data_IF_124465088039
#
_entry.id   IF_124465088039
#
_cell.length_a   1.000
_cell.length_b   1.000
_cell.length_c   1.000
_cell.angle_alpha   90.00
_cell.angle_beta   90.00
_cell.angle_gamma   90.00
#
_symmetry.space_group_name_H-M   'P 1'
#
loop_
_entity.id
_entity.type
_entity.pdbx_description
1 polymer ?
#
# COMPACT_ATOMS: atom_id res chain seq x y z
N UNK A 1 -4.28 53.69 19.78
CA UNK A 1 -4.03 52.75 18.63
C UNK A 1 -2.61 51.86 19.17
N UNK A 2 -2.28 52.36 20.17
CA UNK A 2 -1.64 51.35 20.78
C UNK A 2 -1.90 49.70 21.00
N UNK A 3 -3.13 49.53 21.09
CA UNK A 3 -4.37 48.13 21.83
C UNK A 3 -4.56 47.80 20.32
N UNK A 4 -4.78 48.27 19.02
CA UNK A 4 -5.16 48.12 17.66
C UNK A 4 -3.72 47.19 17.17
N UNK A 5 -2.34 47.71 17.63
CA UNK A 5 -1.64 47.02 17.00
C UNK A 5 -1.34 45.49 17.63
N UNK A 6 -1.76 45.17 18.65
CA UNK A 6 -1.40 44.33 19.74
C UNK A 6 -2.65 43.20 19.20
N UNK A 7 -3.89 43.48 18.89
CA UNK A 7 -4.82 42.30 18.38
C UNK A 7 -4.31 42.06 16.96
N UNK A 8 -3.47 42.99 16.23
CA UNK A 8 -2.99 42.59 14.68
C UNK A 8 -2.02 41.33 14.80
N UNK A 9 -1.01 41.95 15.91
CA UNK A 9 -0.05 40.77 16.04
C UNK A 9 -0.65 39.34 16.60
N UNK A 10 -1.01 39.44 17.48
CA UNK A 10 -1.81 38.21 18.14
C UNK A 10 -2.85 37.68 17.51
N UNK A 11 -3.42 38.06 15.89
CA UNK A 11 -4.20 37.57 15.16
C UNK A 11 -3.37 37.28 13.92
N UNK A 12 -2.16 37.68 13.32
CA UNK A 12 -0.67 37.44 12.60
C UNK A 12 -0.34 36.08 13.06
N UNK A 13 -0.50 35.88 14.54
CA UNK A 13 0.25 34.42 14.71
C UNK A 13 -0.39 33.74 14.64
N UNK A 14 -1.89 33.53 15.41
CA UNK A 14 -3.08 32.48 15.02
C UNK A 14 -2.85 32.11 13.96
N UNK A 15 -2.92 32.78 12.76
CA UNK A 15 -2.73 32.51 11.53
C UNK A 15 -2.01 31.64 10.81
N UNK A 16 -0.10 31.97 11.27
CA UNK A 16 1.15 31.32 10.66
C UNK A 16 0.98 30.00 11.49
N UNK A 17 0.64 29.77 12.72
CA UNK A 17 0.37 28.84 13.58
C UNK A 17 -0.44 27.37 12.89
N UNK A 18 -1.79 27.65 12.57
CA UNK A 18 -2.35 27.15 11.88
C UNK A 18 -1.95 26.85 10.90
N UNK A 19 -1.69 27.34 9.62
CA UNK A 19 -0.76 27.15 7.98
C UNK A 19 0.11 26.20 8.39
N UNK A 20 1.40 26.54 9.45
CA UNK A 20 2.61 25.21 9.22
C UNK A 20 1.85 24.08 9.83
N UNK A 21 0.88 23.73 10.51
CA UNK A 21 0.47 22.33 10.82
C UNK A 21 -0.38 21.71 10.00
N UNK A 22 -1.41 22.62 9.35
CA UNK A 22 -2.49 21.96 8.19
C UNK A 22 -1.23 21.68 6.86
N UNK A 23 0.29 21.86 6.74
CA UNK A 23 1.01 22.18 5.72
C UNK A 23 1.83 20.31 6.66
N UNK A 24 1.92 20.49 7.94
CA UNK A 24 2.81 18.72 8.29
C UNK A 24 1.77 17.68 8.34
N UNK A 25 0.26 18.21 8.44
CA UNK A 25 -0.62 16.96 7.98
C UNK A 25 -0.69 16.63 6.05
N UNK A 26 -0.70 17.59 5.50
CA UNK A 26 -0.30 17.29 4.14
C UNK A 26 0.95 16.40 4.10
N UNK A 27 2.16 17.10 4.03
CA UNK A 27 3.15 16.18 4.23
C UNK A 27 2.92 15.02 4.63
N UNK A 28 2.56 14.59 5.78
CA UNK A 28 2.32 13.58 6.29
C UNK A 28 1.19 12.38 5.55
N UNK A 29 0.72 12.97 4.85
CA UNK A 29 -0.90 12.38 4.00
C UNK A 29 0.18 11.60 2.48
N UNK A 30 1.14 12.21 1.88
CA UNK A 30 1.70 12.58 0.78
C UNK A 30 2.67 10.99 0.83
N UNK A 31 2.29 10.07 -0.12
CA UNK A 31 3.12 8.93 0.13
C UNK A 31 1.83 8.05 -0.36
N UNK A 32 2.37 6.30 -0.37
CA UNK A 32 1.41 5.03 -0.54
C UNK A 32 1.08 4.65 0.41
N UNK A 33 -0.15 4.50 0.97
CA UNK A 33 -0.71 3.53 2.02
C UNK A 33 -1.56 2.41 1.57
N UNK A 34 -1.56 1.45 2.37
CA UNK A 34 -2.20 0.24 1.87
C UNK A 34 -3.12 0.18 3.17
N UNK A 35 -4.49 -0.29 2.49
CA UNK A 35 -5.64 -0.47 2.83
C UNK A 35 -5.22 -1.77 4.35
N UNK A 36 -5.51 -1.79 5.49
CA UNK A 36 -5.20 -2.81 6.53
C UNK A 36 -6.15 -3.93 6.63
N UNK A 37 -7.54 -3.12 6.04
CA UNK A 37 -8.76 -4.26 5.90
C UNK A 37 -9.09 -4.59 4.89
N UNK A 38 -8.87 -6.02 4.53
CA UNK A 38 -9.19 -6.76 3.37
C UNK A 38 -10.52 -7.50 4.23
N UNK A 39 -11.65 -7.02 3.36
CA UNK A 39 -12.85 -7.59 3.63
C UNK A 39 -12.69 -9.01 3.03
N UNK A 40 -13.60 -10.19 3.30
CA UNK A 40 -13.46 -10.91 2.82
C UNK A 40 -13.36 -11.70 1.71
N UNK A 41 -13.59 -10.41 0.90
CA UNK A 41 -13.34 -10.50 -0.86
C UNK A 41 -11.58 -10.60 -1.14
N UNK A 42 -10.64 -10.60 -0.03
CA UNK A 42 -8.96 -10.86 -0.45
C UNK A 42 -8.95 -9.36 -1.49
N UNK A 43 -9.78 -8.39 -1.19
CA UNK A 43 -9.63 -6.83 -1.87
C UNK A 43 -9.69 -5.95 -1.33
N UNK A 44 -8.00 -5.52 -1.38
CA UNK A 44 -7.31 -4.40 -0.47
C UNK A 44 -7.40 -3.23 -1.48
N UNK A 45 -6.97 -1.81 -1.24
CA UNK A 45 -6.54 -0.86 -2.03
C UNK A 45 -5.56 -0.04 -1.37
N UNK A 46 -4.92 0.31 -2.49
CA UNK A 46 -3.54 0.97 -2.43
C UNK A 46 -3.93 2.44 -3.11
N UNK A 47 -3.75 3.72 -2.06
CA UNK A 47 -4.00 5.25 -2.09
C UNK A 47 -3.03 5.82 -1.98
N UNK A 48 -2.54 6.13 -3.60
CA UNK A 48 -1.14 7.47 -3.54
C UNK A 48 -1.55 8.68 -3.62
N UNK A 49 -1.15 9.32 -2.55
CA UNK A 49 -1.27 10.50 -2.77
C UNK A 49 0.02 11.48 -2.99
N UNK A 50 -0.12 11.94 -4.25
CA UNK A 50 0.72 12.99 -4.58
C UNK A 50 1.14 14.30 -4.42
N UNK A 51 2.26 14.83 -4.35
CA UNK A 51 2.68 15.91 -4.09
C UNK A 51 1.86 17.32 -4.61
N UNK A 52 1.28 17.13 -6.01
CA UNK A 52 0.93 17.86 -6.70
C UNK A 52 -0.87 17.90 -6.36
N UNK A 53 -1.33 17.33 -5.61
CA UNK A 53 -2.52 17.01 -5.39
C UNK A 53 -3.52 16.60 -5.85
N UNK A 54 -2.88 15.20 -6.79
CA UNK A 54 -4.16 14.04 -6.89
C UNK A 54 -3.44 13.32 -6.09
N UNK A 55 -4.54 12.04 -6.56
CA UNK A 55 -4.41 10.62 -5.57
C UNK A 55 -4.99 9.54 -6.76
N UNK A 56 -4.15 8.85 -6.92
CA UNK A 56 -4.51 7.68 -7.48
C UNK A 56 -4.79 6.26 -6.39
N UNK A 57 -6.07 5.64 -6.69
CA UNK A 57 -6.45 4.81 -5.81
C UNK A 57 -6.46 3.58 -6.82
N UNK A 58 -5.67 2.44 -6.59
CA UNK A 58 -5.71 1.19 -6.66
C UNK A 58 -6.43 -0.03 -6.21
N UNK A 59 -7.11 -0.80 -6.92
CA UNK A 59 -8.02 -1.93 -6.30
C UNK A 59 -7.50 -2.82 -6.97
N UNK A 60 -7.09 -3.76 -5.73
CA UNK A 60 -6.56 -5.45 -6.45
C UNK A 60 -6.74 -6.24 -5.41
N UNK A 61 -6.18 -7.26 -6.19
CA UNK A 61 -5.99 -8.71 -4.68
C UNK A 61 -4.52 -8.36 -4.24
N UNK A 62 -5.19 -8.56 -2.50
CA UNK A 62 -3.70 -8.65 -2.19
C UNK A 62 -3.99 -10.01 -1.26
N UNK A 63 -2.84 -10.64 -1.06
CA UNK A 63 -2.91 -12.11 -0.99
C UNK A 63 -1.44 -12.27 0.19
N UNK A 64 -1.88 -12.65 1.04
CA UNK A 64 -0.51 -12.99 2.55
C UNK A 64 -0.34 -14.66 2.70
N UNK A 65 0.77 -14.79 2.51
CA UNK A 65 1.15 -16.12 2.73
C UNK A 65 2.64 -16.03 3.24
N UNK A 66 3.05 -17.66 4.41
CA UNK A 66 4.34 -17.41 4.76
C UNK A 66 5.33 -18.12 3.78
N UNK A 67 5.98 -18.03 3.46
CA UNK A 67 7.07 -18.55 2.76
C UNK A 67 8.57 -19.16 3.30
N UNK A 68 9.58 -20.12 2.59
CA UNK A 68 10.42 -20.49 3.07
C UNK A 68 11.19 -20.57 1.64
N UNK A 69 12.49 -20.36 1.64
CA UNK A 69 13.28 -20.81 0.40
C UNK A 69 14.22 -22.41 1.39
N UNK A 70 14.01 -23.26 0.79
CA UNK A 70 14.87 -24.38 1.25
C UNK A 70 16.11 -24.61 -0.11
N UNK A 71 17.45 -23.84 0.05
CA UNK A 71 18.15 -24.24 -1.52
C UNK A 71 17.01 -23.68 -2.73
N UNK A 72 17.03 -24.50 -3.68
CA UNK A 72 16.59 -23.75 -5.34
C UNK A 72 14.76 -24.30 -4.61
N UNK A 73 14.00 -24.89 -3.58
CA UNK A 73 13.17 -24.87 -3.46
C UNK A 73 12.34 -23.50 -3.01
N UNK A 74 11.26 -22.84 -3.38
CA UNK A 74 10.36 -21.77 -2.71
C UNK A 74 9.09 -22.77 -2.04
N UNK A 75 8.50 -22.87 -1.04
CA UNK A 75 7.46 -23.53 -0.28
C UNK A 75 7.02 -22.21 0.48
N UNK A 76 5.53 -21.94 -0.08
CA UNK A 76 4.65 -20.98 0.40
C UNK A 76 3.46 -21.34 1.01
N UNK A 77 2.95 -21.29 1.95
CA UNK A 77 1.61 -21.67 2.56
C UNK A 77 0.35 -20.46 2.89
N UNK A 78 -0.93 -21.06 2.22
CA UNK A 78 -1.60 -19.82 2.48
C UNK A 78 -2.88 -20.79 3.36
N UNK A 79 -3.24 -19.55 4.36
CA UNK A 79 -4.11 -20.45 5.61
C UNK A 79 -5.56 -19.48 5.05
N UNK A 80 -6.45 -20.71 5.04
CA UNK A 80 -7.80 -19.84 5.15
C UNK A 80 -8.41 -19.77 6.23
N UNK A 81 -8.39 -18.93 6.87
CA UNK A 81 -9.18 -18.51 8.19
C UNK A 81 -10.87 -18.93 7.83
N UNK A 82 -11.49 -18.92 6.78
CA UNK A 82 -12.81 -19.09 6.99
C UNK A 82 -12.83 -21.06 7.27
N UNK A 83 -11.95 -21.92 6.98
CA UNK A 83 -12.06 -23.08 6.77
C UNK A 83 -11.17 -23.98 7.60
N UNK A 84 -10.36 -22.78 7.93
CA UNK A 84 -9.36 -23.52 8.80
C UNK A 84 -7.68 -24.26 8.21
N UNK A 85 -8.28 -25.09 6.38
CA UNK A 85 -7.12 -25.60 5.62
C UNK A 85 -6.28 -24.50 5.48
N UNK A 86 -4.78 -25.24 5.23
CA UNK A 86 -3.57 -24.68 4.67
C UNK A 86 -3.47 -25.23 3.29
N UNK A 87 -3.34 -24.95 2.19
CA UNK A 87 -2.88 -25.05 0.68
C UNK A 87 -1.13 -25.03 1.04
N UNK A 88 -0.65 -25.71 0.83
CA UNK A 88 0.75 -25.85 0.31
C UNK A 88 1.29 -25.67 -1.21
N UNK A 89 2.15 -24.55 -1.58
CA UNK A 89 2.82 -24.74 -3.18
C UNK A 89 4.18 -24.62 -2.65
N UNK A 90 4.75 -25.73 -4.00
CA UNK A 90 5.81 -25.65 -3.45
C UNK A 90 6.29 -25.43 -5.45
N UNK A 91 7.38 -24.77 -5.47
CA UNK A 91 8.14 -24.73 -6.62
C UNK A 91 9.97 -24.33 -6.38
N UNK A 92 10.30 -24.61 -8.11
CA UNK A 92 11.99 -24.51 -8.21
C UNK A 92 12.22 -23.24 -8.48
N UNK A 93 13.17 -22.43 -8.30
CA UNK A 93 13.23 -21.24 -7.58
C UNK A 93 15.00 -21.03 -7.90
N UNK A 94 15.41 -20.15 -8.62
CA UNK A 94 16.65 -19.57 -9.44
C UNK A 94 17.07 -17.95 -9.15
N UNK A 95 17.57 -17.70 -8.22
CA UNK A 95 18.10 -15.95 -8.21
C UNK A 95 19.53 -15.58 -9.28
N UNK A 96 19.45 -15.14 -10.32
CA UNK A 96 20.00 -14.48 -11.13
C UNK A 96 20.30 -13.06 -10.98
N UNK A 97 21.39 -12.50 -9.87
CA UNK A 97 20.98 -11.06 -9.88
C UNK A 97 19.47 -10.24 -9.64
N UNK A 98 19.11 -9.48 -10.44
CA UNK A 98 17.67 -8.72 -9.96
C UNK A 98 16.51 -9.79 -11.04
N UNK A 99 17.08 -10.98 -11.35
CA UNK A 99 16.13 -12.08 -12.26
C UNK A 99 15.46 -13.40 -11.19
N UNK A 100 14.30 -13.33 -10.71
CA UNK A 100 13.87 -14.53 -10.29
C UNK A 100 13.06 -15.47 -11.28
N UNK A 101 13.80 -16.74 -11.59
CA UNK A 101 13.34 -17.78 -12.71
C UNK A 101 12.49 -18.75 -11.38
N UNK A 102 11.05 -19.00 -11.76
CA UNK A 102 10.61 -19.89 -11.49
C UNK A 102 9.76 -20.51 -12.12
N UNK A 103 9.83 -22.09 -11.52
CA UNK A 103 9.05 -23.34 -12.24
C UNK A 103 7.91 -23.89 -11.16
N UNK A 104 6.97 -23.92 -11.74
CA UNK A 104 5.49 -24.22 -10.56
C UNK A 104 4.63 -24.93 -11.26
N UNK A 105 3.84 -25.27 -10.24
CA UNK A 105 2.63 -26.09 -11.05
C UNK A 105 1.44 -25.82 -10.93
N UNK A 106 -0.01 -25.73 -11.87
CA UNK A 106 -0.78 -25.17 -11.06
C UNK A 106 -1.54 -26.42 -12.11
N UNK A 107 -2.31 -27.45 -10.69
CA UNK A 107 -3.51 -28.49 -11.47
C UNK A 107 -2.51 -29.54 -12.05
N UNK A 108 -1.47 -29.70 -11.42
CA UNK A 108 -0.39 -30.83 -12.02
C UNK A 108 -0.19 -30.08 -13.36
N UNK A 109 -0.24 -28.96 -14.09
CA UNK A 109 0.92 -28.28 -15.16
C UNK A 109 1.52 -27.51 -14.88
N UNK A 110 2.87 -27.91 -15.49
CA UNK A 110 3.78 -27.09 -15.36
C UNK A 110 4.26 -25.88 -15.90
N UNK A 111 4.45 -24.95 -15.62
CA UNK A 111 4.42 -23.50 -15.88
C UNK A 111 6.03 -22.81 -15.64
N UNK A 112 6.28 -21.37 -15.74
CA UNK A 112 7.64 -20.84 -15.73
C UNK A 112 7.16 -19.59 -15.86
N UNK A 113 7.96 -19.24 -14.81
CA UNK A 113 7.92 -17.41 -15.09
C UNK A 113 9.12 -16.69 -14.53
N UNK A 114 9.75 -15.30 -15.10
CA UNK A 114 10.91 -14.69 -14.48
C UNK A 114 9.79 -13.54 -13.90
N UNK A 115 10.61 -12.86 -12.92
CA UNK A 115 10.05 -12.22 -11.68
C UNK A 115 11.66 -11.04 -11.91
N UNK A 116 10.84 -9.99 -12.05
CA UNK A 116 12.23 -9.00 -12.16
C UNK A 116 12.31 -8.16 -10.74
N UNK A 117 13.13 -7.71 -10.59
CA UNK A 117 13.82 -6.74 -8.89
C UNK A 117 12.94 -5.87 -8.94
N UNK A 118 12.42 -5.26 -7.95
CA UNK A 118 12.08 -3.85 -7.73
C UNK A 118 12.56 -3.15 -6.90
N UNK A 119 13.21 -2.24 -7.41
CA UNK A 119 14.33 -1.53 -6.55
C UNK A 119 15.89 -1.95 -6.47
N UNK A 120 16.68 -1.26 -4.95
CA UNK A 120 17.70 -2.36 -5.16
C UNK A 120 17.87 -3.52 -4.18
N UNK A 121 18.64 -3.84 -3.96
CA UNK A 121 18.84 -5.15 -3.45
C UNK A 121 19.17 -4.83 -2.10
N UNK A 122 18.53 -4.95 -1.06
CA UNK A 122 18.88 -4.22 0.67
C UNK A 122 19.51 -5.65 1.00
N UNK A 123 19.38 -6.99 0.76
CA UNK A 123 20.55 -7.65 1.52
C UNK A 123 21.55 -8.44 0.55
N UNK A 124 22.53 -8.48 1.10
CA UNK A 124 23.55 -9.26 0.87
C UNK A 124 23.45 -11.16 0.78
N UNK A 125 22.76 -11.32 2.06
CA UNK A 125 23.01 -12.42 2.65
C UNK A 125 21.33 -13.18 2.61
N UNK A 126 20.17 -12.53 1.84
CA UNK A 126 18.81 -12.68 1.71
C UNK A 126 18.21 -12.63 0.20
N UNK A 127 18.67 -13.22 -0.65
CA UNK A 127 18.78 -12.45 -2.44
C UNK A 127 17.15 -11.93 -2.61
N UNK A 128 16.69 -13.08 -2.16
CA UNK A 128 15.00 -13.50 -2.43
C UNK A 128 14.40 -12.18 -1.85
N UNK A 129 15.08 -11.56 -0.67
CA UNK A 129 14.23 -10.53 0.09
C UNK A 129 13.93 -9.17 -0.76
N UNK A 130 12.97 -8.20 -0.82
CA UNK A 130 12.57 -7.38 -1.52
C UNK A 130 11.15 -7.92 -2.67
N UNK A 131 10.98 -6.21 -3.29
CA UNK A 131 9.74 -6.70 -4.43
C UNK A 131 10.05 -7.05 -5.34
N UNK A 132 9.53 -7.89 -5.91
CA UNK A 132 9.68 -8.71 -7.40
C UNK A 132 8.07 -8.51 -8.66
N UNK A 133 8.23 -8.05 -9.56
CA UNK A 133 7.20 -7.87 -10.32
C UNK A 133 7.63 -9.02 -11.61
N UNK A 134 6.25 -9.58 -11.91
CA UNK A 134 5.86 -10.16 -13.48
C UNK A 134 4.76 -10.05 -14.10
N UNK A 135 4.08 -10.92 -14.57
CA UNK A 135 2.83 -11.36 -15.31
C UNK A 135 2.32 -12.24 -14.79
N UNK A 136 1.51 -12.14 -14.42
CA UNK A 136 0.44 -13.94 -14.35
C UNK A 136 0.00 -14.41 -15.87
N UNK A 137 -0.55 -15.70 -15.27
CA UNK A 137 -0.88 -16.16 -16.76
C UNK A 137 -2.12 -15.12 -17.66
N UNK A 138 -2.93 -14.38 -16.69
CA UNK A 138 -4.24 -13.33 -17.76
C UNK A 138 -3.27 -12.08 -18.17
N UNK A 139 -1.85 -12.08 -18.25
CA UNK A 139 -1.30 -10.87 -18.70
C UNK A 139 -0.99 -9.77 -17.39
N UNK A 140 -1.47 -9.79 -16.47
CA UNK A 140 -1.99 -8.71 -15.41
C UNK A 140 -0.25 -8.64 -14.49
N UNK A 141 0.05 -7.52 -14.26
CA UNK A 141 1.39 -7.11 -13.68
C UNK A 141 0.83 -7.65 -12.02
N UNK A 142 2.11 -8.49 -11.63
CA UNK A 142 1.69 -8.91 -10.03
C UNK A 142 3.18 -8.88 -9.41
N UNK A 143 3.38 -8.08 -8.36
CA UNK A 143 4.24 -7.91 -7.19
C UNK A 143 4.19 -9.13 -5.97
N UNK A 144 5.30 -9.74 -5.77
CA UNK A 144 5.78 -10.40 -5.19
C UNK A 144 6.60 -9.59 -4.16
N UNK A 145 6.59 -9.51 -2.90
CA UNK A 145 6.79 -8.58 -1.60
C UNK A 145 7.10 -9.81 -0.87
N UNK A 146 8.89 -10.36 -0.86
CA UNK A 146 9.64 -11.13 -0.09
C UNK A 146 9.80 -10.59 1.30
N UNK A 147 9.36 -10.86 2.44
CA UNK A 147 10.06 -9.77 4.24
C UNK A 147 10.53 -11.09 4.18
N UNK A 148 11.72 -10.18 4.95
CA UNK A 148 12.99 -11.42 6.10
C UNK A 148 12.39 -12.05 7.43
N UNK A 149 11.01 -12.08 7.26
CA UNK A 149 10.33 -12.04 8.91
C UNK A 149 9.65 -13.62 8.09
N UNK A 150 9.81 -14.17 6.70
CA UNK A 150 9.13 -15.48 5.98
C UNK A 150 7.79 -14.89 5.34
N UNK A 151 7.50 -13.72 5.44
CA UNK A 151 5.88 -13.18 4.95
C UNK A 151 6.29 -12.73 3.46
N UNK A 152 5.20 -13.19 2.79
CA UNK A 152 5.40 -12.67 1.51
C UNK A 152 3.88 -12.27 1.31
N UNK A 153 3.61 -11.63 0.38
CA UNK A 153 3.11 -10.32 0.25
C UNK A 153 2.88 -10.59 -1.48
N UNK A 154 1.46 -11.23 -1.71
CA UNK A 154 1.13 -11.11 -3.52
C UNK A 154 0.10 -10.13 -3.69
N UNK A 155 0.25 -8.58 -4.53
CA UNK A 155 -0.49 -7.47 -5.14
C UNK A 155 -0.46 -7.84 -6.36
N UNK A 156 -1.81 -8.18 -6.72
CA UNK A 156 -2.52 -8.07 -8.46
C UNK A 156 -3.37 -6.54 -8.72
N UNK A 157 -2.83 -5.55 -9.19
CA UNK A 157 -4.05 -4.37 -9.08
C UNK A 157 -4.80 -4.61 -10.57
N UNK A 158 -6.19 -4.49 -9.88
CA UNK A 158 -7.18 -4.61 -11.35
C UNK A 158 -7.34 -3.21 -12.24
N UNK A 159 -8.01 -2.40 -10.91
CA UNK A 159 -8.51 -1.13 -11.19
C UNK A 159 -8.04 0.35 -10.68
N UNK A 160 -7.22 1.06 -11.22
CA UNK A 160 -7.11 2.65 -10.94
C UNK A 160 -7.83 3.49 -11.35
N UNK A 161 -8.47 4.40 -10.08
CA UNK A 161 -9.35 5.12 -9.88
C UNK A 161 -8.08 6.88 -10.08
N UNK A 162 -8.27 7.56 -10.60
CA UNK A 162 -8.08 8.86 -10.24
C UNK A 162 -8.38 10.07 -9.89
N UNK A 163 -8.11 10.89 -9.24
CA UNK A 163 -9.03 12.22 -8.52
C UNK A 163 -8.10 12.92 -8.11
N UNK A 164 -8.41 14.15 -7.06
CA UNK A 164 -7.49 15.27 -6.79
C UNK A 164 -8.18 15.14 -5.07
N UNK A 165 -7.08 15.59 -4.16
CA UNK A 165 -7.52 16.02 -3.19
C UNK A 165 -6.92 17.54 -2.22
N UNK A 166 -7.59 17.48 -1.21
CA UNK A 166 -7.24 18.79 -0.39
C UNK A 166 -7.63 18.64 0.96
N UNK A 167 -6.07 18.97 1.84
CA UNK A 167 -6.55 19.06 3.04
C UNK A 167 -6.42 20.26 3.70
N UNK A 168 -7.55 20.57 4.84
CA UNK A 168 -7.47 21.97 5.64
C UNK A 168 -7.57 21.30 6.76
N UNK A 169 -6.75 21.46 7.99
CA UNK A 169 -6.66 20.83 9.29
C UNK A 169 -6.22 19.35 9.32
N UNK A 170 -7.09 18.81 10.05
CA UNK A 170 -7.31 17.16 9.91
C UNK A 170 -8.51 16.48 8.91
N UNK A 171 -8.81 17.33 8.31
CA UNK A 171 -9.92 16.81 7.32
C UNK A 171 -9.31 17.17 5.79
N UNK A 172 -9.37 15.73 5.44
CA UNK A 172 -9.51 15.26 3.55
C UNK A 172 -10.74 15.81 3.41
N UNK A 173 -10.37 16.47 1.70
CA UNK A 173 -11.26 16.31 1.26
C UNK A 173 -10.79 15.46 -0.15
N UNK A 174 -11.64 14.11 -0.71
CA UNK A 174 -11.05 13.63 -1.93
C UNK A 174 -12.13 13.68 -2.64
N UNK A 175 -11.65 13.87 -4.21
CA UNK A 175 -12.91 13.39 -5.58
C UNK A 175 -11.96 13.35 -6.23
N UNK A 176 -12.66 11.39 -6.02
CA UNK A 176 -12.58 10.76 -7.49
C UNK A 176 -13.37 11.52 -9.06
N UNK A 177 -12.41 11.10 -9.92
CA UNK A 177 -13.22 11.26 -11.50
C UNK A 177 -15.20 10.63 -11.54
N UNK A 178 -15.40 11.33 -11.63
CA UNK A 178 -17.26 10.94 -11.96
C UNK A 178 -17.99 10.56 -10.92
N UNK A 179 -17.29 11.01 -9.16
CA UNK A 179 -17.64 10.36 -8.03
C UNK A 179 -18.37 11.54 -7.45
N UNK A 180 -19.19 11.81 -6.00
CA UNK A 180 -19.17 12.69 -5.19
C UNK A 180 -17.94 13.01 -4.47
N UNK A 181 -17.70 14.07 -3.88
CA UNK A 181 -16.99 14.17 -3.02
C UNK A 181 -17.06 13.86 -1.66
N UNK A 182 -15.85 12.95 -1.69
CA UNK A 182 -15.96 13.10 -0.18
C UNK A 182 -15.20 13.70 0.79
N UNK A 183 -15.73 13.55 2.63
CA UNK A 183 -14.70 13.95 3.37
C UNK A 183 -14.50 13.50 4.39
N UNK A 184 -13.23 13.12 5.03
CA UNK A 184 -12.63 12.44 6.18
C UNK A 184 -11.65 12.93 7.01
N UNK A 185 -12.41 12.54 8.22
CA UNK A 185 -11.53 13.34 9.40
C UNK A 185 -9.99 12.50 9.52
N UNK A 186 -8.54 12.75 9.41
CA UNK A 186 -7.43 12.55 9.68
C UNK A 186 -6.98 12.03 10.87
N UNK A 187 -6.62 10.81 11.09
CA UNK A 187 -5.78 10.54 11.98
C UNK A 187 -4.53 9.84 11.62
N UNK A 188 -3.18 10.47 12.18
CA UNK A 188 -2.29 9.40 11.80
C UNK A 188 -1.46 8.66 13.32
N UNK A 189 -1.59 7.32 13.53
CA UNK A 189 -0.46 6.59 14.27
C UNK A 189 0.48 5.96 13.93
N UNK A 190 1.52 6.74 14.20
CA UNK A 190 2.78 6.11 14.02
C UNK A 190 3.27 5.95 12.74
N UNK A 191 3.21 4.40 12.00
CA UNK A 191 2.94 3.88 10.32
C UNK A 191 1.65 3.56 9.92
N UNK A 192 0.45 4.21 10.53
CA UNK A 192 -0.39 3.70 10.03
C UNK A 192 -1.69 5.17 10.17
N UNK A 193 -2.49 5.02 9.09
CA UNK A 193 -3.28 6.30 8.32
C UNK A 193 -5.08 5.75 8.74
N UNK A 194 -5.82 6.71 9.29
CA UNK A 194 -7.27 6.05 9.70
C UNK A 194 -7.70 7.25 9.20
N UNK A 195 -8.68 7.16 7.74
CA UNK A 195 -9.47 8.35 7.21
C UNK A 195 -10.74 7.91 7.99
N UNK A 196 -11.92 8.64 8.60
CA UNK A 196 -13.09 8.14 8.99
C UNK A 196 -14.39 9.14 8.36
N UNK A 197 -14.98 9.00 6.91
CA UNK A 197 -15.77 9.43 6.45
C UNK A 197 -16.49 10.28 7.66
N UNK A 198 -16.76 11.83 7.00
CA UNK A 198 -17.61 12.42 8.15
C UNK A 198 -19.03 12.18 7.83
N UNK A 199 -19.50 11.72 6.66
CA UNK A 199 -20.98 11.64 6.54
C UNK A 199 -21.57 10.36 6.98
N UNK A 200 -20.60 8.92 6.74
CA UNK A 200 -21.50 8.12 6.73
C UNK A 200 -20.82 7.12 8.09
N UNK A 201 -19.79 7.69 9.00
CA UNK A 201 -18.85 7.41 9.79
C UNK A 201 -18.29 5.85 9.11
N UNK A 202 -17.89 5.83 8.18
CA UNK A 202 -17.52 4.29 8.08
C UNK A 202 -15.59 4.95 8.45
N UNK A 203 -14.75 3.92 8.77
CA UNK A 203 -13.33 4.20 8.57
C UNK A 203 -12.64 3.41 8.15
N UNK A 204 -11.49 4.19 7.40
CA UNK A 204 -10.59 2.98 6.64
C UNK A 204 -9.45 3.21 7.33
N UNK A 205 -8.80 2.20 7.19
CA UNK A 205 -7.16 2.38 7.83
C UNK A 205 -6.08 1.47 7.21
N UNK A 206 -5.00 2.51 7.26
CA UNK A 206 -4.19 1.97 6.46
C UNK A 206 -2.81 1.91 6.83
N UNK A 207 -1.55 0.78 5.94
CA UNK A 207 -0.12 1.19 6.18
C UNK A 207 0.24 1.78 5.72
N UNK A 208 1.57 2.44 5.89
CA UNK A 208 2.40 3.13 5.12
C UNK A 208 3.28 1.80 3.68
N UNK A 209 3.30 2.09 2.61
CA UNK A 209 4.44 1.70 1.88
C UNK A 209 5.62 2.21 1.88
N UNK A 210 6.69 1.77 2.20
CA UNK A 210 7.93 2.37 1.87
C UNK A 210 8.61 1.54 1.06
N UNK A 211 8.57 1.71 -0.73
CA UNK A 211 9.50 1.48 -1.36
C UNK A 211 10.77 1.75 -1.07
#
# INVERSE_FOLDING_TARGET
>A
MKNLAKIFLIGAFIIIYSSSFAQDVRKGLIGKWESDVIRNSKVGTIWQFNENGTVDITSGAIVYYVYIFKGNELISALFNHLTGETSLDTSFVEIRGDSLFQKYKIKGKEHSRVMIRVGKRKRKNMPEVGTWVTKNIAGQKSYYKFKSDHTLFLRIPLTTQRGTFRVNGFTLKLKLKGEKEESYNIKFLAHSLSLKNIHNKNEKTFHRLYD
#
